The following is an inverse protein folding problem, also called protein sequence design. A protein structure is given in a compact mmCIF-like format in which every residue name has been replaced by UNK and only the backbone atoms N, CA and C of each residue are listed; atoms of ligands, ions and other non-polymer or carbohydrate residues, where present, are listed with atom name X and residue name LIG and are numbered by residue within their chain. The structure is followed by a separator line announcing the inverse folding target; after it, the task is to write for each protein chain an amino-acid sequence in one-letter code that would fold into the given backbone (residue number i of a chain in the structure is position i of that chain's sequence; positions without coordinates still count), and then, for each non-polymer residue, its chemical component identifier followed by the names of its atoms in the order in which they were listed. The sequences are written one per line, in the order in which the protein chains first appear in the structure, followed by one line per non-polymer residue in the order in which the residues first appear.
data_IF_834983513111
#
_entry.id   IF_834983513111
#
_cell.length_a   1.000
_cell.length_b   1.000
_cell.length_c   1.000
_cell.angle_alpha   90.00
_cell.angle_beta   90.00
_cell.angle_gamma   90.00
#
_symmetry.space_group_name_H-M   'P 1'
#
loop_
_entity.id
_entity.type
_entity.pdbx_description
1 polymer ?
#
# COMPACT_ATOMS: atom_id res chain seq x y z
N UNK A 1 21.90 35.47 56.45
CA UNK A 1 20.49 34.07 55.70
C UNK A 1 20.79 33.91 54.59
N UNK A 2 21.65 33.63 53.79
CA UNK A 2 21.54 33.72 52.48
C UNK A 2 21.02 32.69 51.74
N UNK A 3 19.02 32.97 50.79
CA UNK A 3 18.50 31.78 50.77
C UNK A 3 19.53 31.80 49.30
N UNK A 4 19.30 30.06 48.82
CA UNK A 4 19.69 29.66 47.57
C UNK A 4 18.54 28.76 47.07
N UNK A 5 18.41 29.67 45.76
CA UNK A 5 17.33 29.04 45.08
C UNK A 5 18.09 28.41 44.10
N UNK A 6 17.73 27.16 44.16
CA UNK A 6 17.88 25.77 43.28
C UNK A 6 16.53 25.75 42.28
N UNK A 7 17.52 26.04 41.26
CA UNK A 7 16.01 25.75 39.70
C UNK A 7 16.49 24.44 39.51
N UNK A 8 14.81 23.84 39.64
CA UNK A 8 14.91 22.86 39.15
C UNK A 8 14.81 22.85 37.76
N UNK A 9 15.39 22.44 36.66
CA UNK A 9 15.09 22.49 34.95
C UNK A 9 14.52 21.01 35.19
N UNK A 10 13.07 20.89 34.97
CA UNK A 10 12.25 20.00 34.43
C UNK A 10 12.89 19.57 32.94
N UNK A 11 13.40 18.49 32.78
CA UNK A 11 13.96 18.40 31.40
C UNK A 11 12.80 17.59 30.79
N UNK A 12 11.83 17.91 29.82
CA UNK A 12 11.34 17.57 28.89
C UNK A 12 11.59 16.80 28.19
N UNK A 13 11.60 15.27 28.42
CA UNK A 13 12.19 14.63 26.77
C UNK A 13 10.69 14.41 26.35
N UNK A 14 10.92 15.29 25.09
CA UNK A 14 9.99 14.60 23.81
C UNK A 14 10.50 13.32 23.35
N UNK A 15 9.17 12.60 24.15
CA UNK A 15 9.59 11.09 23.19
C UNK A 15 9.17 11.55 21.50
N UNK A 16 9.98 11.40 20.98
CA UNK A 16 9.74 11.68 19.37
C UNK A 16 9.40 9.98 19.23
N UNK A 17 7.85 9.75 18.76
CA UNK A 17 7.98 8.67 18.26
C UNK A 17 8.54 8.57 16.98
N UNK A 18 9.10 7.98 16.33
CA UNK A 18 9.18 7.46 15.03
C UNK A 18 7.91 6.70 14.36
N UNK A 19 7.69 7.42 13.15
CA UNK A 19 6.69 6.99 12.56
C UNK A 19 7.06 5.98 11.52
N UNK A 20 6.38 4.69 11.99
CA UNK A 20 6.18 3.72 11.21
C UNK A 20 5.82 2.90 10.60
N UNK A 21 6.63 2.45 9.41
CA UNK A 21 5.86 1.88 8.19
C UNK A 21 6.38 0.27 7.74
N UNK A 22 5.20 -0.30 7.07
CA UNK A 22 5.42 -1.22 6.25
C UNK A 22 4.85 -1.11 4.68
N UNK A 23 5.39 -2.24 4.37
CA UNK A 23 5.09 -2.17 2.86
C UNK A 23 4.56 -3.27 2.34
N UNK A 24 3.67 -2.84 1.61
CA UNK A 24 2.39 -3.71 0.71
C UNK A 24 2.66 -3.83 -0.85
N UNK A 25 2.20 -4.86 -0.97
CA UNK A 25 2.23 -5.11 -2.74
C UNK A 25 1.28 -5.43 -3.06
N UNK A 26 0.66 -5.21 -4.10
CA UNK A 26 -0.72 -5.52 -4.57
C UNK A 26 -0.57 -6.30 -6.03
N UNK A 27 -1.21 -6.89 -7.18
CA UNK A 27 -0.90 -7.60 -8.58
C UNK A 27 -0.73 -8.89 -8.01
N UNK A 28 0.74 -8.65 -8.34
CA UNK A 28 1.51 -9.67 -8.76
C UNK A 28 2.07 -9.60 -10.25
N UNK A 29 2.47 -10.08 -10.94
CA UNK A 29 3.04 -9.79 -12.44
C UNK A 29 2.60 -11.24 -13.34
N UNK A 30 2.33 -11.05 -14.35
CA UNK A 30 2.40 -12.67 -15.36
C UNK A 30 3.65 -12.49 -16.20
N UNK A 31 4.14 -13.43 -16.40
CA UNK A 31 5.27 -13.63 -16.68
C UNK A 31 4.89 -13.72 -18.48
N UNK A 32 3.68 -14.18 -18.70
CA UNK A 32 3.13 -14.56 -20.17
C UNK A 32 2.77 -13.23 -20.86
N UNK A 33 2.65 -12.29 -20.02
CA UNK A 33 2.59 -10.84 -20.96
C UNK A 33 3.41 -9.96 -20.54
N UNK A 34 4.88 -10.11 -19.45
CA UNK A 34 5.53 -9.41 -18.91
C UNK A 34 7.23 -9.95 -19.23
N UNK A 35 7.80 -9.88 -19.97
CA UNK A 35 9.05 -10.78 -20.41
C UNK A 35 10.11 -10.49 -18.83
N UNK A 36 9.86 -9.77 -18.24
CA UNK A 36 10.39 -9.08 -16.94
C UNK A 36 10.46 -9.68 -16.14
N UNK A 37 8.70 -10.30 -15.89
CA UNK A 37 8.57 -10.46 -14.58
C UNK A 37 9.13 -11.24 -13.52
N UNK A 38 10.06 -12.03 -13.96
CA UNK A 38 10.81 -12.83 -12.48
C UNK A 38 11.92 -11.67 -12.39
N UNK A 39 12.20 -10.96 -13.22
CA UNK A 39 13.15 -9.76 -12.97
C UNK A 39 13.21 -9.09 -12.03
N UNK A 40 11.57 -8.37 -12.28
CA UNK A 40 10.95 -7.59 -11.25
C UNK A 40 10.89 -7.92 -10.07
N UNK A 41 9.88 -9.06 -9.90
CA UNK A 41 9.88 -9.78 -8.68
C UNK A 41 11.49 -10.54 -7.95
N UNK A 42 11.91 -10.78 -8.26
CA UNK A 42 13.50 -10.97 -7.70
C UNK A 42 13.92 -9.52 -7.55
N UNK A 43 13.93 -8.72 -7.90
CA UNK A 43 14.50 -7.42 -8.16
C UNK A 43 14.10 -6.95 -6.62
N UNK A 44 12.34 -7.01 -6.31
CA UNK A 44 11.88 -6.28 -5.22
C UNK A 44 12.36 -7.46 -3.96
N UNK A 45 12.12 -8.95 -4.08
CA UNK A 45 12.88 -9.55 -2.71
C UNK A 45 13.54 -9.28 -2.49
N UNK A 46 15.16 -8.99 -3.32
CA UNK A 46 16.41 -8.83 -2.93
C UNK A 46 16.81 -7.67 -2.06
N UNK A 47 15.64 -6.71 -2.65
CA UNK A 47 15.84 -5.17 -1.87
C UNK A 47 15.10 -5.01 -0.59
N UNK A 48 14.08 -5.89 -0.28
CA UNK A 48 13.46 -6.43 0.66
C UNK A 48 14.33 -7.06 1.82
N UNK A 49 15.12 -7.72 1.78
CA UNK A 49 15.98 -8.69 1.96
C UNK A 49 17.42 -7.71 2.41
N UNK A 50 17.85 -7.01 1.33
CA UNK A 50 18.97 -6.40 1.73
C UNK A 50 18.40 -5.24 2.77
N UNK A 51 17.61 -4.55 3.02
CA UNK A 51 16.96 -3.91 3.83
C UNK A 51 16.57 -4.18 4.96
N UNK A 52 16.50 -5.73 5.35
CA UNK A 52 15.78 -6.52 6.67
C UNK A 52 14.00 -6.25 6.61
N UNK A 53 13.58 -6.16 5.61
CA UNK A 53 11.87 -5.70 5.33
C UNK A 53 11.49 -6.80 5.36
N UNK A 54 10.34 -7.69 6.23
CA UNK A 54 9.01 -8.33 5.95
C UNK A 54 7.95 -7.82 5.45
N UNK A 55 7.33 -8.02 4.36
CA UNK A 55 6.16 -7.21 3.48
C UNK A 55 5.57 -8.63 3.18
N UNK A 56 4.10 -7.69 2.78
CA UNK A 56 3.01 -8.74 2.23
C UNK A 56 2.79 -8.06 0.51
N UNK A 57 2.41 -9.37 -0.06
CA UNK A 57 1.84 -9.67 -1.31
C UNK A 57 0.54 -9.78 -1.03
N UNK A 58 -0.27 -8.75 -1.64
CA UNK A 58 -1.53 -9.15 -2.53
C UNK A 58 -2.17 -9.84 -3.58
N UNK A 59 -1.66 -10.91 -3.91
CA UNK A 59 -2.09 -11.43 -5.65
C UNK A 59 -3.30 -11.76 -5.97
N UNK A 60 -3.61 -11.10 -7.31
CA UNK A 60 -4.66 -11.32 -7.55
C UNK A 60 -4.37 -12.13 -8.66
N UNK A 61 -5.48 -13.87 -9.56
CA UNK A 61 -5.15 -14.53 -10.06
C UNK A 61 -5.02 -13.91 -11.42
N UNK A 62 -5.95 -12.98 -12.71
CA UNK A 62 -5.85 -12.64 -13.36
C UNK A 62 -4.62 -12.25 -13.72
N UNK A 63 -3.93 -11.41 -12.33
CA UNK A 63 -2.69 -10.44 -12.67
C UNK A 63 -1.23 -11.09 -12.82
N UNK A 64 -1.32 -12.38 -12.10
CA UNK A 64 -0.62 -13.39 -12.11
C UNK A 64 -0.73 -14.18 -13.18
N UNK A 65 -1.59 -14.77 -13.83
CA UNK A 65 -1.88 -15.40 -15.09
C UNK A 65 -1.58 -16.85 -14.37
N UNK A 66 -1.00 -17.73 -15.27
CA UNK A 66 -1.33 -19.18 -14.56
C UNK A 66 0.15 -19.38 -13.71
N UNK A 67 0.52 -20.90 -13.52
CA UNK A 67 1.69 -21.51 -12.80
C UNK A 67 2.80 -21.06 -13.02
N UNK A 68 3.13 -20.26 -13.64
CA UNK A 68 4.36 -19.06 -13.86
C UNK A 68 4.45 -18.05 -12.67
N UNK A 69 3.30 -17.28 -12.83
CA UNK A 69 3.14 -16.39 -12.37
C UNK A 69 2.87 -16.55 -10.88
N UNK A 70 2.28 -17.97 -10.26
CA UNK A 70 1.73 -18.45 -9.41
C UNK A 70 3.40 -18.51 -8.62
N UNK A 71 4.35 -19.42 -9.30
CA UNK A 71 5.60 -19.58 -8.84
C UNK A 71 6.46 -18.12 -8.54
N UNK A 72 6.14 -16.76 -8.89
CA UNK A 72 7.21 -15.96 -8.31
C UNK A 72 6.08 -15.31 -7.20
N UNK A 73 4.79 -15.23 -6.91
CA UNK A 73 3.86 -15.50 -5.86
C UNK A 73 4.74 -16.02 -4.22
N UNK A 74 4.94 -17.60 -5.30
CA UNK A 74 5.49 -18.83 -3.94
C UNK A 74 6.82 -18.44 -3.20
N UNK A 75 7.31 -17.35 -4.04
CA UNK A 75 8.89 -16.84 -3.73
C UNK A 75 8.61 -16.07 -2.54
N UNK A 76 7.79 -15.26 -2.26
CA UNK A 76 7.28 -14.40 -1.43
C UNK A 76 7.15 -14.97 -0.28
N UNK A 77 6.18 -16.12 -0.35
CA UNK A 77 6.55 -17.33 1.28
C UNK A 77 7.49 -17.88 1.50
N UNK A 78 8.58 -18.03 0.81
CA UNK A 78 10.08 -19.20 0.88
C UNK A 78 10.71 -17.81 1.13
N UNK A 79 10.81 -16.36 1.46
CA UNK A 79 11.70 -15.53 2.07
C UNK A 79 11.07 -14.89 3.08
N UNK A 80 9.68 -15.25 3.93
CA UNK A 80 9.11 -15.01 4.90
C UNK A 80 8.74 -14.14 4.77
N UNK A 81 7.78 -13.60 3.34
CA UNK A 81 6.71 -12.55 3.27
C UNK A 81 5.52 -13.13 3.84
N UNK A 82 4.55 -12.46 3.86
CA UNK A 82 3.05 -12.83 3.57
C UNK A 82 2.40 -12.63 2.24
N UNK A 83 1.47 -13.51 2.40
CA UNK A 83 0.40 -13.39 1.25
C UNK A 83 -1.11 -13.54 1.40
N UNK A 84 -1.54 -12.44 1.08
CA UNK A 84 -2.73 -12.23 0.88
C UNK A 84 -3.74 -12.56 0.04
N UNK A 85 -4.61 -12.17 -0.58
CA UNK A 85 -5.64 -12.27 -1.34
C UNK A 85 -6.57 -11.09 -2.15
N UNK A 86 -6.37 -10.91 -3.44
CA UNK A 86 -6.74 -9.31 -4.06
C UNK A 86 -7.47 -10.15 -5.09
N UNK A 87 -8.18 -11.38 -5.07
CA UNK A 87 -9.62 -11.72 -5.33
C UNK A 87 -8.92 -12.07 -6.96
N UNK A 88 -10.09 -12.53 -8.00
CA UNK A 88 -9.40 -13.66 -8.72
C UNK A 88 -9.06 -12.94 -10.20
N UNK A 89 -10.27 -11.98 -10.47
CA UNK A 89 -10.22 -10.66 -11.34
C UNK A 89 -10.02 -9.38 -11.51
N UNK A 90 -9.45 -9.36 -10.40
CA UNK A 90 -9.51 -7.87 -9.96
C UNK A 90 -10.60 -6.35 -10.25
N UNK A 91 -11.79 -7.55 -9.72
CA UNK A 91 -13.00 -6.36 -10.04
C UNK A 91 -13.12 -5.54 -9.15
N UNK A 92 -13.47 -3.94 -10.44
CA UNK A 92 -13.71 -2.99 -9.31
C UNK A 92 -15.31 -3.11 -8.35
N UNK A 93 -15.73 -3.38 -7.46
CA UNK A 93 -16.74 -3.58 -6.18
C UNK A 93 -17.66 -2.45 -6.51
N UNK A 94 -17.14 -0.90 -6.67
CA UNK A 94 -18.26 -0.04 -7.09
C UNK A 94 -18.66 0.16 -8.87
N UNK A 95 -18.61 -0.90 -9.21
CA UNK A 95 -18.69 -0.65 -11.07
C UNK A 95 -20.70 -1.33 -10.73
N UNK A 96 -21.03 -1.01 -10.96
CA UNK A 96 -22.74 -1.27 -11.67
C UNK A 96 -23.22 -2.71 -11.61
N UNK A 97 -22.11 -3.49 -13.09
CA UNK A 97 -22.52 -4.50 -13.40
C UNK A 97 -21.56 -5.52 -12.51
N UNK A 98 -20.91 -5.29 -11.30
CA UNK A 98 -20.20 -6.05 -10.67
C UNK A 98 -21.21 -6.25 -9.48
N UNK A 99 -21.83 -7.81 -9.34
CA UNK A 99 -22.58 -7.86 -7.86
C UNK A 99 -21.85 -8.26 -6.97
N UNK A 100 -22.82 -8.24 -5.36
CA UNK A 100 -21.72 -9.09 -4.25
C UNK A 100 -21.66 -10.06 -4.36
N UNK A 101 -22.33 -11.10 -5.24
CA UNK A 101 -21.99 -12.45 -5.37
C UNK A 101 -20.82 -12.73 -6.11
N UNK A 102 -21.25 -12.31 -7.54
CA UNK A 102 -20.07 -12.52 -8.37
C UNK A 102 -18.86 -12.35 -7.68
N UNK A 103 -18.40 -10.65 -6.83
CA UNK A 103 -17.27 -10.70 -6.07
C UNK A 103 -16.91 -11.40 -5.04
N UNK A 104 -17.91 -11.98 -4.23
CA UNK A 104 -17.51 -13.08 -3.10
C UNK A 104 -17.09 -14.13 -4.01
N UNK A 105 -17.62 -14.71 -4.85
CA UNK A 105 -17.05 -16.27 -5.41
C UNK A 105 -15.58 -15.88 -6.38
N UNK A 106 -15.10 -14.42 -6.45
CA UNK A 106 -13.70 -14.18 -6.92
C UNK A 106 -12.86 -14.40 -5.59
N UNK A 107 -13.59 -13.87 -4.64
CA UNK A 107 -12.82 -13.94 -3.57
C UNK A 107 -12.52 -15.20 -3.14
N UNK A 108 -13.41 -16.31 -3.04
CA UNK A 108 -13.12 -17.97 -2.89
C UNK A 108 -12.39 -18.55 -4.10
N UNK A 109 -12.58 -18.04 -4.98
CA UNK A 109 -11.75 -19.10 -6.03
C UNK A 109 -10.00 -18.24 -5.93
N UNK A 110 -9.81 -16.88 -5.83
CA UNK A 110 -8.96 -16.90 -5.18
C UNK A 110 -8.09 -17.69 -3.90
N UNK A 111 -8.79 -17.57 -3.33
CA UNK A 111 -8.58 -18.33 -1.87
C UNK A 111 -7.50 -19.69 -2.42
N UNK A 112 -8.44 -20.43 -3.13
CA UNK A 112 -8.61 -21.91 -3.31
C UNK A 112 -6.82 -22.04 -4.24
N UNK A 113 -6.15 -20.83 -5.00
CA UNK A 113 -4.77 -20.64 -5.57
C UNK A 113 -3.95 -20.28 -4.93
N UNK A 114 -4.41 -19.48 -3.41
CA UNK A 114 -2.91 -18.88 -2.73
C UNK A 114 -2.91 -19.48 -1.34
N UNK A 115 -4.33 -19.99 -0.87
CA UNK A 115 -4.21 -20.47 0.34
C UNK A 115 -3.20 -22.03 0.82
N UNK A 116 -2.28 -22.72 -0.94
CA UNK A 116 -1.94 -23.97 0.01
C UNK A 116 -0.26 -22.91 -0.29
N UNK A 117 -0.25 -22.23 -0.58
CA UNK A 117 1.15 -21.20 -0.31
C UNK A 117 1.66 -20.92 1.30
N UNK A 118 3.10 -21.45 1.09
CA UNK A 118 3.63 -20.69 2.38
C UNK A 118 3.22 -19.57 2.81
N UNK A 119 3.35 -19.08 3.71
CA UNK A 119 3.08 -17.50 4.07
C UNK A 119 1.92 -17.18 3.38
N UNK A 120 0.73 -17.77 3.63
CA UNK A 120 -0.32 -17.43 3.22
C UNK A 120 -1.23 -16.70 4.38
N UNK A 121 -1.81 -15.94 4.70
CA UNK A 121 -2.76 -15.24 5.66
C UNK A 121 -4.02 -14.70 5.02
N UNK A 122 -5.00 -14.99 6.10
CA UNK A 122 -6.68 -14.80 5.44
C UNK A 122 -6.66 -13.42 5.60
N UNK A 123 -5.90 -12.50 4.68
CA UNK A 123 -5.93 -11.11 4.76
C UNK A 123 -6.51 -10.55 3.43
N UNK A 124 -7.49 -9.51 3.93
CA UNK A 124 -7.92 -9.48 2.22
C UNK A 124 -7.78 -8.02 1.74
N UNK A 125 -6.89 -7.42 0.36
CA UNK A 125 -7.31 -6.15 0.32
C UNK A 125 -8.04 -5.60 -1.11
N UNK A 126 -9.30 -5.26 -1.12
CA UNK A 126 -10.12 -5.06 -1.80
C UNK A 126 -9.18 -3.90 -3.51
N UNK A 127 -9.62 -4.23 -4.43
CA UNK A 127 -9.10 -4.01 -5.85
C UNK A 127 -9.56 -2.30 -5.85
N UNK A 128 -8.54 -1.59 -6.37
CA UNK A 128 -8.78 -0.08 -6.38
C UNK A 128 -9.05 0.89 -5.07
N UNK A 129 -9.16 -0.10 -3.86
CA UNK A 129 -9.27 -0.09 -2.56
C UNK A 129 -11.01 0.52 -2.53
N UNK A 130 -11.62 0.19 -3.65
CA UNK A 130 -13.15 0.29 -3.46
C UNK A 130 -13.98 -0.85 -3.07
N UNK A 131 -14.53 -0.17 -1.89
CA UNK A 131 -15.44 -1.50 -0.88
C UNK A 131 -17.03 -1.33 -1.17
N UNK A 132 -17.15 -0.83 -2.35
CA UNK A 132 -18.38 -0.98 -2.34
C UNK A 132 -19.35 0.80 -2.65
N UNK A 133 -20.45 0.94 -3.70
CA UNK A 133 -20.97 2.03 -4.23
C UNK A 133 -22.22 1.97 -3.15
N UNK A 134 -22.69 0.69 -2.87
CA UNK A 134 -23.84 0.67 -2.18
C UNK A 134 -23.46 0.07 -0.64
N UNK A 135 -24.99 0.35 0.09
CA UNK A 135 -25.06 -0.32 1.53
C UNK A 135 -24.63 -2.33 1.36
N UNK A 136 -25.26 -2.23 0.53
CA UNK A 136 -25.74 -4.12 0.21
C UNK A 136 -24.50 -4.84 -0.05
N UNK A 137 -23.54 -3.71 -1.17
CA UNK A 137 -22.36 -4.27 -1.67
C UNK A 137 -21.40 -4.37 -0.20
N UNK A 138 -21.17 -3.17 -0.11
CA UNK A 138 -20.28 -2.79 1.33
C UNK A 138 -20.32 -3.83 2.52
N UNK A 139 -22.03 -3.77 3.01
CA UNK A 139 -21.91 -4.93 4.20
C UNK A 139 -21.90 -5.98 3.85
N UNK A 140 -22.80 -6.64 2.45
CA UNK A 140 -23.00 -8.21 2.25
C UNK A 140 -20.81 -8.32 1.73
N UNK A 141 -20.41 -7.81 1.16
CA UNK A 141 -18.76 -8.38 0.93
C UNK A 141 -18.16 -8.53 2.59
N UNK A 142 -18.12 -7.56 3.18
CA UNK A 142 -17.80 -7.22 4.60
C UNK A 142 -18.12 -8.43 5.54
N UNK A 143 -19.32 -8.75 5.62
CA UNK A 143 -20.08 -10.03 6.26
C UNK A 143 -19.33 -11.36 5.71
N UNK A 144 -19.29 -11.27 4.76
CA UNK A 144 -18.58 -12.69 4.02
C UNK A 144 -16.95 -12.55 4.52
N UNK A 145 -16.32 -11.92 4.76
CA UNK A 145 -14.79 -11.69 4.78
C UNK A 145 -14.92 -12.53 6.01
N UNK A 146 -15.64 -10.79 6.94
CA UNK A 146 -15.83 -12.04 8.57
C UNK A 146 -15.94 -13.37 9.05
N UNK A 147 -17.26 -13.82 8.26
CA UNK A 147 -17.28 -15.12 8.34
C UNK A 147 -16.13 -16.02 8.09
N UNK A 148 -15.47 -15.68 7.11
CA UNK A 148 -14.83 -16.92 6.21
C UNK A 148 -13.47 -16.10 6.87
N UNK A 149 -13.51 -15.11 8.51
CA UNK A 149 -11.96 -15.49 9.10
C UNK A 149 -10.98 -14.30 8.28
N UNK A 150 -11.65 -13.72 7.75
CA UNK A 150 -10.55 -12.52 6.93
C UNK A 150 -10.66 -11.21 7.56
N UNK A 151 -9.35 -10.67 7.75
CA UNK A 151 -8.35 -9.58 8.47
C UNK A 151 -8.79 -8.68 7.35
N UNK A 152 -8.98 -7.47 7.90
CA UNK A 152 -8.58 -6.63 6.86
C UNK A 152 -7.06 -6.13 6.57
N UNK A 153 -7.17 -6.14 4.83
CA UNK A 153 -5.65 -5.85 3.80
C UNK A 153 -5.67 -4.26 3.98
N UNK A 154 -6.61 -3.47 4.42
CA UNK A 154 -6.51 -1.71 4.30
C UNK A 154 -5.76 -1.15 4.47
N UNK A 155 -5.24 -0.41 3.64
CA UNK A 155 -4.00 0.78 3.96
C UNK A 155 -3.98 2.15 4.50
N UNK A 156 -3.21 2.83 5.13
CA UNK A 156 -3.12 3.69 5.55
C UNK A 156 -2.58 4.55 4.59
N UNK A 157 -1.95 4.74 4.25
CA UNK A 157 -0.87 5.31 2.83
C UNK A 157 -1.67 5.03 1.50
N UNK A 158 -1.86 5.61 0.54
CA UNK A 158 -2.44 5.33 -0.45
C UNK A 158 -1.26 6.31 -1.54
N UNK A 159 -0.92 5.55 -2.54
CA UNK A 159 -0.03 6.49 -3.42
C UNK A 159 0.14 6.16 -5.21
N UNK A 160 0.50 6.51 -5.76
CA UNK A 160 0.26 6.40 -7.08
C UNK A 160 1.50 5.48 -8.26
N UNK A 161 2.12 4.92 -7.51
CA UNK A 161 3.52 4.28 -7.66
C UNK A 161 2.56 3.63 -9.20
N UNK A 162 2.03 3.34 -9.75
CA UNK A 162 1.52 2.60 -10.69
C UNK A 162 1.54 3.66 -11.85
N UNK A 163 1.13 4.81 -11.53
CA UNK A 163 0.82 6.45 -12.71
C UNK A 163 2.68 6.12 -12.98
N UNK A 164 3.34 6.62 -12.18
CA UNK A 164 4.65 6.83 -12.06
C UNK A 164 5.59 5.17 -12.68
N UNK A 165 4.97 3.95 -12.89
CA UNK A 165 5.53 3.18 -13.27
C UNK A 165 5.08 3.13 -14.41
N UNK A 166 4.02 3.48 -15.41
CA UNK A 166 3.54 4.05 -16.45
C UNK A 166 4.84 4.74 -17.44
N UNK A 167 5.17 5.97 -16.66
CA UNK A 167 5.95 6.87 -17.36
C UNK A 167 7.60 6.25 -17.02
N UNK A 168 8.34 5.49 -15.79
CA UNK A 168 9.12 4.59 -16.28
C UNK A 168 9.17 4.53 -16.79
N UNK A 169 8.08 3.16 -17.83
CA UNK A 169 8.32 1.72 -18.32
C UNK A 169 8.22 2.96 -20.14
N UNK A 170 7.83 3.93 -20.37
CA UNK A 170 7.81 4.82 -21.77
C UNK A 170 9.17 5.34 -21.32
N UNK A 171 9.55 6.03 -20.55
CA UNK A 171 11.34 6.54 -20.39
C UNK A 171 12.23 5.36 -20.94
N UNK A 172 12.24 4.49 -20.57
CA UNK A 172 13.03 3.14 -20.28
C UNK A 172 13.04 2.45 -21.81
N UNK A 173 11.50 2.31 -22.66
CA UNK A 173 11.66 2.16 -24.06
C UNK A 173 12.04 3.07 -24.71
N UNK A 174 12.36 4.45 -24.44
CA UNK A 174 12.73 5.33 -25.18
C UNK A 174 14.49 5.33 -24.96
N UNK A 175 14.77 4.93 -24.24
CA UNK A 175 16.37 5.14 -23.88
C UNK A 175 16.62 6.28 -23.04
N UNK A 176 15.60 6.80 -22.02
CA UNK A 176 15.95 8.65 -22.00
C UNK A 176 16.33 8.34 -20.28
N UNK A 177 17.44 8.12 -19.91
CA UNK A 177 17.98 7.91 -18.63
C UNK A 177 18.26 9.18 -17.89
N UNK A 178 18.33 10.26 -18.29
CA UNK A 178 18.04 11.30 -17.65
C UNK A 178 16.69 11.52 -17.23
N UNK A 179 15.73 11.30 -17.63
CA UNK A 179 14.60 11.07 -17.54
C UNK A 179 14.28 10.48 -16.18
N UNK A 180 14.86 9.28 -16.50
CA UNK A 180 14.74 8.33 -15.49
C UNK A 180 14.92 8.65 -14.25
N UNK A 181 16.28 9.56 -14.24
CA UNK A 181 16.83 10.00 -12.65
C UNK A 181 16.27 11.09 -12.09
N UNK A 182 15.36 11.63 -13.16
CA UNK A 182 14.17 12.74 -12.99
C UNK A 182 13.23 12.11 -11.79
N UNK A 183 12.69 11.26 -12.76
CA UNK A 183 11.58 10.24 -12.72
C UNK A 183 12.22 9.69 -11.50
N UNK A 184 12.78 9.05 -10.59
CA UNK A 184 13.08 8.41 -9.22
C UNK A 184 12.95 9.44 -8.27
N UNK A 185 13.64 11.02 -8.37
CA UNK A 185 13.27 11.90 -7.71
C UNK A 185 11.80 12.61 -7.38
N UNK A 186 11.41 12.23 -8.60
CA UNK A 186 9.77 12.82 -8.43
C UNK A 186 8.92 11.53 -8.14
N UNK A 187 9.24 10.26 -7.73
CA UNK A 187 8.75 9.22 -7.61
C UNK A 187 8.74 9.17 -5.84
N UNK A 188 10.01 9.05 -5.65
CA UNK A 188 10.67 9.37 -3.78
C UNK A 188 9.94 10.46 -3.52
N UNK A 189 9.56 11.90 -3.93
CA UNK A 189 9.17 13.05 -3.16
C UNK A 189 7.87 12.79 -3.40
N UNK A 190 7.25 12.29 -4.14
CA UNK A 190 5.33 11.55 -4.31
C UNK A 190 5.57 10.82 -3.45
N UNK A 191 6.33 9.29 -2.80
CA UNK A 191 6.23 8.51 -1.70
C UNK A 191 5.98 9.81 -0.53
N UNK A 192 7.28 10.66 -0.28
CA UNK A 192 7.24 10.74 0.92
C UNK A 192 6.27 11.84 1.26
N UNK A 193 5.92 13.07 0.50
CA UNK A 193 4.81 13.37 0.26
C UNK A 193 3.06 12.41 0.94
N UNK A 194 3.01 12.00 0.14
CA UNK A 194 1.89 10.95 0.52
C UNK A 194 1.97 10.43 1.95
N UNK A 195 2.93 10.11 2.57
CA UNK A 195 3.14 9.85 3.73
C UNK A 195 3.07 10.31 4.95
N UNK A 196 3.71 11.41 4.33
CA UNK A 196 3.48 12.90 5.62
C UNK A 196 1.95 12.99 5.40
N UNK A 197 1.50 13.25 4.47
CA UNK A 197 -0.03 13.69 4.53
C UNK A 197 -0.55 12.59 4.69
N UNK A 198 -0.79 11.28 4.99
CA UNK A 198 -2.16 10.41 5.91
C UNK A 198 -0.82 10.40 7.39
N UNK A 199 0.20 10.50 7.57
CA UNK A 199 0.89 10.45 9.07
C UNK A 199 -0.01 12.16 9.61
N UNK A 200 0.01 13.27 9.44
CA UNK A 200 -0.83 14.43 9.58
C UNK A 200 -2.11 14.27 9.61
N UNK A 201 -2.93 13.59 8.49
CA UNK A 201 -4.05 13.50 8.68
C UNK A 201 -4.42 12.13 9.38
N UNK A 202 -4.10 10.94 9.63
CA UNK A 202 -4.45 10.11 10.74
C UNK A 202 -4.25 10.93 12.23
N UNK A 203 -3.29 11.58 12.66
CA UNK A 203 -2.89 12.75 14.17
C UNK A 203 -4.49 13.36 14.03
N UNK A 204 -4.73 14.37 12.89
CA UNK A 204 -5.82 14.61 12.88
C UNK A 204 -7.02 14.12 13.54
N UNK A 205 -7.29 12.73 13.21
CA UNK A 205 -8.22 12.11 12.74
C UNK A 205 -8.38 11.21 14.02
N UNK A 206 -7.63 10.24 13.96
CA UNK A 206 -7.88 9.56 15.51
C UNK A 206 -6.90 9.52 16.68
N UNK A 207 -6.10 10.85 16.45
CA UNK A 207 -5.02 11.67 17.45
C UNK A 207 -4.21 10.94 17.58
N UNK A 208 -3.52 10.41 16.60
CA UNK A 208 -1.96 9.54 16.98
C UNK A 208 -1.43 9.66 15.67
N UNK A 209 -0.12 9.14 15.73
CA UNK A 209 0.22 8.54 14.18
C UNK A 209 -0.13 7.19 14.05
N UNK A 210 -0.49 6.26 13.49
CA UNK A 210 -0.59 4.44 13.26
C UNK A 210 0.65 3.90 12.99
N UNK A 211 0.60 2.96 13.04
CA UNK A 211 1.79 1.77 12.45
C UNK A 211 0.92 1.82 10.83
N UNK A 212 1.98 2.78 9.85
CA UNK A 212 1.43 2.43 8.50
C UNK A 212 1.33 1.55 7.80
N UNK A 213 0.86 1.31 6.67
CA UNK A 213 1.02 0.46 5.30
C UNK A 213 0.90 1.27 4.41
N UNK A 214 1.94 1.28 3.82
CA UNK A 214 1.68 1.40 2.08
C UNK A 214 1.76 0.94 1.32
N UNK A 215 0.55 1.14 0.39
CA UNK A 215 0.00 0.55 -1.13
C UNK A 215 1.56 0.84 -2.09
N UNK A 216 1.87 -0.55 -2.05
CA UNK A 216 3.18 -0.14 -3.94
C UNK A 216 2.30 -1.41 -4.74
N UNK A 217 2.95 -1.85 -6.08
CA UNK A 217 2.49 -2.17 -6.35
C UNK A 217 3.87 -3.59 -7.04
N UNK A 218 3.74 -4.89 -7.40
CA UNK A 218 4.41 -5.70 -7.71
C UNK A 218 4.80 -4.89 -9.62
N UNK A 219 5.89 -3.87 -9.45
CA UNK A 219 6.08 -3.51 -10.92
C UNK A 219 7.45 -2.70 -11.00
N UNK A 220 7.98 -2.73 -11.93
CA UNK A 220 9.19 -2.53 -12.76
C UNK A 220 9.93 -0.71 -12.09
N UNK A 221 9.02 0.20 -11.86
CA UNK A 221 9.75 0.88 -10.53
C UNK A 221 10.13 0.55 -9.46
N UNK A 222 8.85 -0.38 -8.87
CA UNK A 222 9.64 -0.62 -7.88
C UNK A 222 10.84 -1.62 -7.37
N UNK A 223 11.01 -2.42 -8.84
CA UNK A 223 12.19 -3.39 -9.24
C UNK A 223 13.47 -2.34 -9.02
N UNK A 224 13.33 -0.94 -9.63
CA UNK A 224 14.39 -0.08 -10.25
C UNK A 224 14.79 0.16 -8.72
N UNK A 225 13.69 0.76 -7.61
CA UNK A 225 14.59 2.40 -7.00
C UNK A 225 13.29 2.00 -5.68
N UNK A 226 13.36 0.92 -5.07
CA UNK A 226 13.11 0.18 -3.84
C UNK A 226 13.95 0.82 -2.97
N UNK A 227 15.15 0.31 -2.88
CA UNK A 227 16.38 0.75 -2.35
C UNK A 227 16.36 2.41 -2.03
N UNK A 228 16.21 2.93 -3.23
CA UNK A 228 16.41 4.47 -2.80
C UNK A 228 14.97 5.18 -2.36
N UNK A 229 13.84 4.22 -2.22
CA UNK A 229 12.45 4.75 -1.59
C UNK A 229 13.24 4.60 -0.11
N UNK A 230 13.42 3.46 0.39
CA UNK A 230 13.39 2.36 1.63
C UNK A 230 14.63 3.62 2.56
N UNK A 231 15.99 4.55 1.65
CA UNK A 231 16.80 5.12 2.04
C UNK A 231 16.26 6.75 2.74
N UNK A 232 15.39 7.19 1.15
CA UNK A 232 15.14 8.34 1.58
C UNK A 232 14.03 8.07 3.08
N UNK A 233 13.21 7.64 3.06
CA UNK A 233 11.84 7.41 4.39
C UNK A 233 12.76 7.23 5.59
N UNK A 234 13.96 6.05 5.91
CA UNK A 234 14.86 6.69 6.78
C UNK A 234 15.70 7.93 6.77
N UNK A 235 15.90 8.34 5.75
CA UNK A 235 16.11 9.86 5.97
C UNK A 235 15.61 10.89 7.07
N UNK A 236 13.98 10.90 6.09
CA UNK A 236 13.15 11.52 7.02
C UNK A 236 12.36 10.68 8.34
N UNK A 237 13.56 9.95 9.01
CA UNK A 237 13.03 9.51 10.36
C UNK A 237 12.08 8.61 10.51
N UNK A 238 11.55 7.61 9.26
CA UNK A 238 11.00 6.55 9.17
C UNK A 238 11.12 5.45 9.59
N UNK A 239 10.90 4.50 10.29
CA UNK A 239 10.88 3.21 10.76
C UNK A 239 10.29 1.93 9.97
N UNK A 240 10.70 1.10 9.23
CA UNK A 240 10.49 0.09 8.40
C UNK A 240 10.14 -1.09 9.60
N UNK A 241 9.12 -1.22 9.68
CA UNK A 241 8.37 -2.71 10.26
C UNK A 241 7.97 -3.48 9.56
N UNK A 242 7.48 -5.04 10.29
CA UNK A 242 7.06 -5.73 9.32
C UNK A 242 5.36 -5.82 9.08
N UNK A 243 5.14 -6.07 7.77
CA UNK A 243 3.67 -5.86 7.62
C UNK A 243 2.54 -6.53 8.81
N UNK A 244 2.82 -7.42 9.61
CA UNK A 244 2.03 -8.75 11.03
C UNK A 244 2.22 -7.35 11.88
N UNK A 245 3.12 -6.73 11.96
CA UNK A 245 3.20 -5.76 13.42
C UNK A 245 2.49 -4.77 13.04
N UNK A 246 2.03 -3.55 11.52
CA UNK A 246 1.73 -2.96 11.18
C UNK A 246 0.12 -3.29 11.59
N UNK A 247 -0.28 -4.45 10.79
CA UNK A 247 -1.79 -4.63 11.24
C UNK A 247 -2.31 -5.12 12.13
N UNK A 248 -1.85 -4.73 13.58
CA UNK A 248 -1.66 -5.32 15.00
C UNK A 248 -2.34 -3.61 15.68
N UNK A 249 -1.86 -2.45 14.67
CA UNK A 249 -2.65 -1.27 14.56
C UNK A 249 -4.55 -1.56 14.58
N UNK A 250 -4.75 -0.47 15.75
CA UNK A 250 -6.31 -0.66 16.30
C UNK A 250 -7.27 0.12 14.74
N UNK A 251 -6.52 0.89 14.14
CA UNK A 251 -6.85 1.57 12.85
C UNK A 251 -7.14 0.59 12.17
N UNK A 252 -6.92 -0.65 11.93
CA UNK A 252 -7.24 -1.77 10.55
C UNK A 252 -8.56 -2.13 11.32
N UNK A 253 -9.09 -2.16 12.20
CA UNK A 253 -10.03 -2.50 12.80
C UNK A 253 -11.29 -1.61 13.07
N UNK A 254 -11.08 -0.41 12.20
CA UNK A 254 -12.21 0.43 12.62
C UNK A 254 -12.50 0.45 11.34
N UNK A 255 -14.73 0.56 11.27
CA UNK A 255 -15.07 0.72 10.17
C UNK A 255 -15.78 2.16 9.90
N UNK A 256 -15.85 2.18 8.24
CA UNK A 256 -16.55 3.61 8.13
C UNK A 256 -18.35 3.16 7.78
N UNK A 257 -18.98 4.36 7.47
CA UNK A 257 -20.00 4.23 6.86
C UNK A 257 -20.13 4.99 5.99
N UNK A 258 -19.14 5.45 5.09
CA UNK A 258 -19.44 6.47 4.20
C UNK A 258 -19.65 5.63 2.28
N UNK A 259 -20.56 6.18 1.62
CA UNK A 259 -20.42 5.88 0.79
C UNK A 259 -19.87 6.65 -0.35
N UNK A 260 -19.43 6.41 -1.24
CA UNK A 260 -18.76 5.17 -1.52
C UNK A 260 -18.09 4.90 -0.68
N UNK A 261 -17.99 3.07 -0.76
CA UNK A 261 -17.15 2.87 0.27
C UNK A 261 -15.29 2.19 0.11
N UNK A 262 -14.71 2.85 1.13
CA UNK A 262 -13.02 2.07 0.39
C UNK A 262 -12.02 3.66 0.79
N UNK A 263 -11.23 3.45 -0.30
CA UNK A 263 -10.09 4.15 0.07
C UNK A 263 -9.16 3.98 1.02
N UNK A 264 -8.09 5.16 1.26
CA UNK A 264 -7.45 4.35 2.70
C UNK A 264 -8.07 4.63 4.01
N UNK A 265 -7.71 3.86 4.92
CA UNK A 265 -8.53 4.10 6.14
C UNK A 265 -8.37 4.89 7.04
N UNK A 266 -7.04 5.54 6.68
CA UNK A 266 -7.09 7.31 7.05
C UNK A 266 -8.34 8.05 6.47
N UNK A 267 -7.84 8.04 5.22
CA UNK A 267 -9.13 9.05 4.07
C UNK A 267 -10.42 8.86 4.79
N UNK A 268 -10.94 7.48 4.62
CA UNK A 268 -12.57 7.21 4.81
C UNK A 268 -12.46 7.69 6.12
N UNK A 269 -11.78 7.77 7.53
CA UNK A 269 -11.92 7.83 8.34
C UNK A 269 -12.20 9.27 9.07
N UNK A 270 -12.04 9.89 7.70
CA UNK A 270 -10.88 11.57 7.80
C UNK A 270 -12.95 12.45 6.88
N UNK A 271 -13.23 11.66 5.81
CA UNK A 271 -14.21 12.36 5.36
C UNK A 271 -15.60 11.62 6.07
N UNK A 272 -15.74 10.40 6.59
CA UNK A 272 -16.48 10.30 8.03
C UNK A 272 -16.70 11.27 8.99
N UNK A 273 -15.61 11.94 9.75
CA UNK A 273 -15.71 13.02 10.39
C UNK A 273 -15.61 14.60 9.96
N UNK A 274 -16.30 14.49 8.63
CA UNK A 274 -16.08 15.43 7.79
C UNK A 274 -14.85 16.52 7.49
N UNK A 275 -13.86 16.21 7.80
CA UNK A 275 -12.62 16.75 7.89
C UNK A 275 -12.53 18.06 6.57
N UNK A 276 -12.40 18.86 6.79
CA UNK A 276 -12.27 20.18 5.67
C UNK A 276 -10.98 19.70 4.73
N UNK A 277 -11.01 19.98 3.64
CA UNK A 277 -9.76 20.39 2.86
C UNK A 277 -9.17 18.50 2.22
N UNK A 278 -9.81 17.32 2.21
CA UNK A 278 -8.63 16.04 1.92
C UNK A 278 -8.15 16.41 0.44
N UNK A 279 -6.73 15.73 1.08
CA UNK A 279 -6.55 15.53 -0.79
C UNK A 279 -6.99 14.74 -1.35
N UNK A 280 -6.97 14.86 -2.85
CA UNK A 280 -7.80 14.00 -3.89
C UNK A 280 -6.98 12.24 -3.56
N UNK A 281 -7.94 11.06 -3.38
CA UNK A 281 -7.02 9.67 -3.65
C UNK A 281 -6.15 9.48 -4.04
N UNK A 282 -5.18 8.83 -4.04
CA UNK A 282 -3.71 8.86 -4.92
C UNK A 282 -4.27 7.89 -6.56
N UNK A 283 -5.42 7.57 -6.18
CA UNK A 283 -5.91 6.57 -7.26
C UNK A 283 -5.48 7.34 -8.63
N UNK A 284 -6.44 8.35 -8.80
CA UNK A 284 -6.48 9.75 -9.87
C UNK A 284 -5.20 10.23 -10.33
N UNK A 285 -4.70 9.80 -11.57
CA UNK A 285 -2.99 9.88 -12.50
C UNK A 285 -3.26 11.67 -12.36
N UNK A 286 -4.09 12.75 -12.70
CA UNK A 286 -3.80 13.81 -13.59
C UNK A 286 -3.04 14.59 -12.04
N UNK A 287 -3.59 14.63 -10.87
CA UNK A 287 -2.85 14.90 -9.68
C UNK A 287 -1.19 15.28 -9.89
N UNK A 288 -0.66 14.17 -10.04
CA UNK A 288 0.62 13.82 -10.50
C UNK A 288 1.58 14.55 -11.59
N UNK A 289 1.04 14.81 -12.74
CA UNK A 289 1.54 15.32 -13.76
C UNK A 289 2.11 16.48 -13.06
N UNK A 290 1.25 17.33 -12.45
CA UNK A 290 1.49 19.03 -11.56
C UNK A 290 3.07 18.29 -10.88
N UNK A 291 2.97 17.87 -10.31
CA UNK A 291 4.57 16.85 -9.47
C UNK A 291 5.63 16.73 -10.84
N UNK A 292 5.24 15.85 -11.44
CA UNK A 292 6.16 15.52 -12.81
C UNK A 292 6.70 16.80 -13.49
N UNK A 293 6.06 18.04 -13.64
CA UNK A 293 6.54 19.06 -14.21
C UNK A 293 7.31 20.10 -13.31
N UNK A 294 7.34 19.58 -12.16
CA UNK A 294 8.34 20.30 -10.93
C UNK A 294 9.52 19.80 -11.22
N UNK A 295 9.90 18.64 -11.75
CA UNK A 295 10.85 17.72 -11.65
C UNK A 295 11.43 17.72 -13.42
N UNK A 296 10.69 18.95 -14.07
CA UNK A 296 10.89 19.43 -15.59
C UNK A 296 10.94 17.75 -16.39
N UNK A 297 9.46 16.92 -15.72
CA UNK A 297 9.31 15.59 -16.62
C UNK A 297 7.71 15.92 -17.30
N UNK A 298 7.29 15.31 -18.23
CA UNK A 298 5.93 15.49 -19.19
C UNK A 298 5.51 14.57 -19.20
#
# INVERSE_FOLDING_TARGET
MKLCFFLVILLITTISHSKQLALSFDDGVNPDLNPNAQQINQRILEQLKQNHIRSIVYPSVIKIGDYKGLSLVAAWGKQEHKIGNHSELHSNLNKEQVTTQQYIDQIFRAEQVFKPLTGWVPRYRYQFLKEGNTIEKRDGVAHYLQQQGYESGAVSIDASDWFYNLKYLSYTKNGQTAELEKLKNAYIDHLLDRANYYDQLAIQTVGYSPKHVLLLHVNAINAAFLNDVVEAFKLHQWQFIDSETAYQDPIYRLKTNVLPAGESIVWSLAKQLAKAQLRYPAEDAPYELERLKRFGLE
#
